data_IF_007866773680
#
_entry.id   IF_007866773680
#
_cell.length_a   1.000
_cell.length_b   1.000
_cell.length_c   1.000
_cell.angle_alpha   90.00
_cell.angle_beta   90.00
_cell.angle_gamma   90.00
#
_symmetry.space_group_name_H-M   'P 1'
#
loop_
_entity.id
_entity.type
_entity.pdbx_description
1 polymer ?
#
# COMPACT_ATOMS: atom_id res chain seq x y z
N UNK A 1 -62.72 -41.45 -30.89
CA UNK A 1 -62.16 -40.68 -30.76
C UNK A 1 -61.35 -39.98 -29.62
N UNK A 2 -60.40 -39.89 -29.36
CA UNK A 2 -60.71 -39.28 -27.87
C UNK A 2 -58.60 -38.65 -28.25
N UNK A 3 -58.73 -37.03 -28.50
CA UNK A 3 -57.58 -36.34 -28.71
C UNK A 3 -56.98 -35.89 -27.50
N UNK A 4 -55.79 -36.30 -26.73
CA UNK A 4 -55.07 -35.85 -25.53
C UNK A 4 -54.44 -34.89 -26.00
N UNK A 5 -54.64 -33.51 -25.20
CA UNK A 5 -53.54 -32.31 -25.41
C UNK A 5 -53.19 -32.58 -24.07
N UNK A 6 -51.38 -32.67 -24.85
CA UNK A 6 -50.47 -32.33 -24.27
C UNK A 6 -49.87 -30.92 -23.73
N UNK A 7 -50.32 -30.35 -22.56
CA UNK A 7 -49.92 -28.81 -22.50
C UNK A 7 -48.51 -29.22 -21.95
N UNK A 8 -47.12 -28.76 -22.77
CA UNK A 8 -45.98 -28.64 -22.50
C UNK A 8 -45.48 -27.18 -21.88
N UNK A 9 -45.49 -27.11 -20.13
CA UNK A 9 -45.15 -25.95 -19.62
C UNK A 9 -43.59 -25.53 -20.26
N UNK A 10 -43.40 -24.81 -20.58
CA UNK A 10 -41.95 -23.94 -20.72
C UNK A 10 -41.60 -23.51 -19.45
N UNK A 11 -40.56 -24.07 -18.89
CA UNK A 11 -40.00 -23.32 -16.95
C UNK A 11 -39.14 -22.30 -17.73
N UNK A 12 -39.33 -21.15 -17.93
CA UNK A 12 -38.10 -20.24 -18.10
C UNK A 12 -37.71 -19.99 -16.88
N UNK A 13 -36.09 -20.49 -16.84
CA UNK A 13 -35.16 -20.14 -15.88
C UNK A 13 -34.51 -19.13 -15.83
N UNK A 14 -35.01 -18.21 -15.22
CA UNK A 14 -34.46 -16.33 -15.38
C UNK A 14 -33.51 -16.42 -15.00
N UNK A 15 -32.15 -16.95 -14.88
CA UNK A 15 -30.36 -16.68 -14.47
C UNK A 15 -30.54 -15.05 -14.20
N UNK A 16 -31.02 -14.96 -12.84
CA UNK A 16 -30.48 -13.01 -12.17
C UNK A 16 -29.63 -13.80 -11.83
N UNK A 17 -28.27 -12.63 -12.79
CA UNK A 17 -26.71 -12.75 -12.54
C UNK A 17 -26.89 -11.66 -11.04
N UNK A 18 -26.98 -11.75 -10.31
CA UNK A 18 -26.93 -10.63 -9.02
C UNK A 18 -25.56 -10.31 -9.09
N UNK A 19 -24.72 -9.19 -10.40
CA UNK A 19 -23.81 -8.37 -10.49
C UNK A 19 -24.22 -7.60 -9.00
N UNK A 20 -23.34 -7.84 -7.96
CA UNK A 20 -23.35 -6.73 -7.10
C UNK A 20 -22.65 -5.37 -7.92
N UNK A 21 -23.20 -4.50 -8.36
CA UNK A 21 -22.92 -3.19 -8.80
C UNK A 21 -22.18 -2.34 -7.81
N UNK A 22 -20.74 -2.94 -7.70
CA UNK A 22 -19.74 -1.98 -6.68
C UNK A 22 -19.83 -0.49 -7.31
N UNK A 23 -20.84 0.41 -6.45
CA UNK A 23 -20.82 1.82 -7.15
C UNK A 23 -19.40 2.20 -6.61
N UNK A 24 -18.42 3.22 -7.69
CA UNK A 24 -17.04 3.85 -7.48
C UNK A 24 -15.74 2.79 -7.42
N UNK A 25 -16.26 1.15 -7.35
CA UNK A 25 -15.23 0.26 -7.33
C UNK A 25 -14.65 -0.05 -8.88
N UNK A 26 -13.35 -0.05 -9.48
CA UNK A 26 -12.87 -0.47 -10.28
C UNK A 26 -13.37 -1.45 -10.25
N UNK A 27 -13.86 -1.76 -12.00
CA UNK A 27 -13.96 -3.29 -12.59
C UNK A 27 -13.18 -4.46 -11.78
N UNK A 28 -13.74 -5.89 -11.33
CA UNK A 28 -12.62 -6.47 -10.79
C UNK A 28 -11.73 -7.06 -12.32
N UNK A 29 -12.14 -6.90 -13.43
CA UNK A 29 -11.57 -7.25 -14.41
C UNK A 29 -10.46 -6.34 -15.03
N UNK A 30 -10.84 -5.31 -14.95
CA UNK A 30 -10.08 -4.10 -15.19
C UNK A 30 -8.42 -3.72 -14.16
N UNK A 31 -9.05 -4.12 -12.91
CA UNK A 31 -7.83 -3.65 -11.72
C UNK A 31 -7.06 -5.39 -12.08
N UNK A 32 -7.60 -6.34 -12.13
CA UNK A 32 -6.67 -7.71 -12.98
C UNK A 32 -5.88 -7.36 -13.81
N UNK A 33 -6.13 -6.90 -14.61
CA UNK A 33 -5.30 -6.13 -16.27
C UNK A 33 -4.58 -5.13 -15.70
N UNK A 34 -4.93 -4.26 -15.09
CA UNK A 34 -4.13 -3.59 -14.52
C UNK A 34 -2.73 -3.80 -13.69
N UNK A 35 -3.20 -4.58 -12.92
CA UNK A 35 -2.03 -5.40 -11.95
C UNK A 35 -1.97 -7.05 -12.64
N UNK A 36 -1.77 -7.45 -13.75
CA UNK A 36 -1.35 -8.54 -14.63
C UNK A 36 -0.30 -8.78 -14.20
N UNK A 37 0.97 -8.41 -13.78
CA UNK A 37 2.04 -9.05 -13.40
C UNK A 37 1.94 -9.98 -12.23
N UNK A 38 1.13 -9.43 -11.09
CA UNK A 38 0.40 -9.68 -10.14
C UNK A 38 0.34 -11.80 -9.99
N UNK A 39 1.43 -12.52 -10.19
CA UNK A 39 0.44 -13.84 -9.91
C UNK A 39 0.09 -14.79 -8.59
N UNK A 40 0.04 -14.41 -7.57
CA UNK A 40 -0.07 -14.29 -6.29
C UNK A 40 -1.96 -14.31 -6.25
N UNK A 41 -2.04 -14.65 -4.73
CA UNK A 41 -3.73 -14.31 -4.06
C UNK A 41 -4.02 -13.37 -4.98
N UNK A 42 -4.88 -13.17 -4.49
CA UNK A 42 -6.17 -11.28 -4.87
C UNK A 42 -6.96 -12.06 -3.85
N UNK A 43 -7.46 -10.53 -3.52
CA UNK A 43 -9.11 -10.29 -2.74
C UNK A 43 -10.02 -10.88 -3.55
N UNK A 44 -11.01 -10.64 -3.21
CA UNK A 44 -12.68 -10.77 -3.96
C UNK A 44 -12.83 -9.61 -5.21
N UNK A 45 -12.36 -8.85 -4.60
CA UNK A 45 -12.60 -7.21 -5.44
C UNK A 45 -11.37 -7.20 -6.33
N UNK A 46 -10.49 -7.88 -6.38
CA UNK A 46 -9.09 -8.29 -7.09
C UNK A 46 -7.82 -7.79 -6.94
N UNK A 47 -8.06 -7.19 -6.53
CA UNK A 47 -6.80 -6.59 -5.86
C UNK A 47 -5.85 -7.25 -5.01
N UNK A 48 -4.12 -7.22 -6.12
CA UNK A 48 -3.43 -8.15 -5.50
C UNK A 48 -3.39 -8.19 -3.50
N UNK A 49 -2.94 -9.67 -3.30
CA UNK A 49 -2.97 -9.87 -1.94
C UNK A 49 -1.57 -10.26 -1.59
N UNK A 50 -0.65 -9.05 -1.40
CA UNK A 50 0.89 -9.68 -0.62
C UNK A 50 0.49 -10.15 0.76
N UNK A 51 0.99 -11.19 0.86
CA UNK A 51 1.39 -12.16 1.97
C UNK A 51 1.70 -11.28 3.29
N UNK A 52 0.85 -12.13 4.42
CA UNK A 52 1.42 -10.69 5.90
C UNK A 52 2.38 -10.98 6.32
N UNK A 53 3.30 -12.45 5.94
CA UNK A 53 4.91 -12.20 6.15
C UNK A 53 5.71 -11.39 5.95
N UNK A 54 5.60 -10.70 4.40
CA UNK A 54 5.85 -9.85 3.82
C UNK A 54 5.83 -8.47 4.32
N UNK A 55 4.69 -8.19 4.83
CA UNK A 55 4.49 -7.50 5.31
C UNK A 55 5.07 -7.01 6.95
N UNK A 56 5.53 -8.22 7.13
CA UNK A 56 6.37 -8.19 8.53
C UNK A 56 7.86 -8.05 8.20
N UNK A 57 8.47 -8.61 6.75
CA UNK A 57 9.46 -8.25 6.81
C UNK A 57 9.81 -6.93 6.30
N UNK A 58 8.99 -6.41 5.22
CA UNK A 58 9.10 -5.01 5.29
C UNK A 58 9.27 -4.17 6.10
N UNK A 59 9.16 -4.33 7.44
CA UNK A 59 8.84 -3.50 8.50
C UNK A 59 10.56 -3.27 8.60
N UNK A 60 11.58 -4.15 8.62
CA UNK A 60 12.71 -4.41 8.83
C UNK A 60 13.79 -3.73 7.90
N UNK A 61 13.17 -3.37 6.85
CA UNK A 61 14.05 -2.60 5.51
C UNK A 61 14.22 -1.28 6.08
N UNK A 62 14.62 -0.43 5.02
CA UNK A 62 15.00 1.19 4.86
C UNK A 62 14.51 1.48 4.16
N UNK A 63 13.43 2.39 3.92
CA UNK A 63 13.17 3.05 2.58
C UNK A 63 13.81 3.87 0.98
N UNK A 64 15.14 4.09 1.62
CA UNK A 64 15.82 4.52 0.99
C UNK A 64 17.06 3.14 -0.12
N UNK A 65 16.89 1.84 0.35
CA UNK A 65 17.08 0.69 -0.14
C UNK A 65 16.31 0.65 -0.86
N UNK A 66 14.86 0.63 -0.71
CA UNK A 66 13.78 0.06 -1.49
C UNK A 66 13.61 0.86 -2.25
N UNK A 67 13.41 1.98 -2.09
CA UNK A 67 13.45 3.29 -3.27
C UNK A 67 15.08 3.21 -4.63
N UNK A 68 16.01 2.64 -3.94
CA UNK A 68 16.98 2.42 -4.88
C UNK A 68 17.00 1.25 -5.97
N UNK A 69 16.34 -0.04 -5.70
CA UNK A 69 15.59 -1.29 -6.00
C UNK A 69 15.03 -1.29 -7.23
N UNK A 70 13.81 0.20 -6.84
CA UNK A 70 12.69 0.17 -7.67
C UNK A 70 13.25 1.32 -8.83
N UNK A 71 14.21 2.02 -8.34
CA UNK A 71 14.94 2.97 -9.11
C UNK A 71 15.93 2.20 -10.19
N UNK A 72 16.48 1.19 -9.87
CA UNK A 72 17.16 0.36 -10.47
C UNK A 72 16.31 -0.28 -11.59
N UNK A 73 15.50 -0.63 -11.30
CA UNK A 73 14.31 -1.44 -12.31
C UNK A 73 13.47 -0.86 -13.25
N UNK A 74 13.84 0.59 -13.04
CA UNK A 74 13.20 1.80 -14.02
C UNK A 74 11.54 2.33 -13.46
N UNK A 75 11.41 2.36 -12.03
CA UNK A 75 10.52 2.20 -11.67
C UNK A 75 10.56 3.92 -10.46
N UNK A 76 10.53 5.20 -11.29
CA UNK A 76 10.87 6.54 -10.67
C UNK A 76 10.05 7.35 -10.05
N UNK A 77 8.43 6.75 -10.43
CA UNK A 77 7.81 7.74 -9.64
C UNK A 77 6.84 6.96 -8.73
N UNK A 78 7.63 6.45 -7.56
CA UNK A 78 7.18 5.54 -6.75
C UNK A 78 7.37 6.32 -5.18
N UNK A 79 7.90 7.51 -4.46
CA UNK A 79 8.08 8.24 -3.76
C UNK A 79 7.58 9.29 -3.64
N UNK A 80 7.29 9.86 -2.66
CA UNK A 80 6.53 11.19 -2.49
C UNK A 80 7.01 11.37 -1.00
N UNK A 81 7.33 12.35 -0.54
CA UNK A 81 7.58 13.48 0.39
C UNK A 81 7.01 14.31 0.87
N UNK A 82 7.14 15.17 2.22
CA UNK A 82 6.56 16.50 2.23
C UNK A 82 5.26 16.11 3.32
N UNK A 83 5.05 15.45 4.13
CA UNK A 83 4.24 15.10 5.18
C UNK A 83 4.54 15.69 6.16
N UNK A 84 3.34 15.77 6.72
CA UNK A 84 3.05 15.98 8.34
C UNK A 84 2.40 14.43 9.08
N UNK A 85 2.67 14.45 10.14
CA UNK A 85 2.73 13.00 10.72
C UNK A 85 1.50 13.27 12.30
N UNK A 86 1.14 12.24 12.94
CA UNK A 86 1.04 11.89 14.10
C UNK A 86 1.76 12.03 15.05
N UNK A 87 2.62 10.75 14.75
CA UNK A 87 3.72 10.12 15.38
C UNK A 87 4.52 10.23 14.25
N UNK A 88 6.13 10.36 14.70
CA UNK A 88 7.21 10.36 13.66
C UNK A 88 7.79 9.07 14.17
N UNK A 89 7.48 8.57 14.93
CA UNK A 89 8.67 6.84 15.49
C UNK A 89 7.76 5.78 15.11
N UNK A 90 6.39 5.77 14.72
CA UNK A 90 5.21 4.72 13.77
C UNK A 90 5.65 4.45 12.55
N UNK A 91 5.94 3.93 11.61
CA UNK A 91 6.22 3.54 10.17
C UNK A 91 4.48 3.09 9.67
N UNK A 92 4.13 2.97 8.66
CA UNK A 92 2.80 2.93 8.50
C UNK A 92 3.54 1.98 6.95
N UNK A 93 2.94 0.50 7.12
CA UNK A 93 3.25 -0.42 5.89
C UNK A 93 2.19 -1.50 5.86
N UNK A 94 1.58 -2.02 4.96
CA UNK A 94 0.57 -2.52 4.27
C UNK A 94 0.03 -2.67 2.85
N UNK A 95 -0.88 -2.86 2.74
CA UNK A 95 -1.55 -2.95 1.26
C UNK A 95 -2.29 -1.98 0.46
N UNK A 96 -1.91 -1.26 -0.22
CA UNK A 96 -2.94 0.16 -0.76
C UNK A 96 -4.50 -0.33 -0.57
N UNK A 97 -5.13 0.23 0.05
CA UNK A 97 -6.83 0.45 -0.49
C UNK A 97 -6.89 2.12 -1.06
N UNK A 98 -6.84 2.05 -2.56
CA UNK A 98 -6.60 3.64 -2.79
C UNK A 98 -8.29 3.99 -3.02
N UNK A 99 -8.32 5.55 -2.55
CA UNK A 99 -9.34 5.97 -2.86
C UNK A 99 -9.29 7.86 -3.73
N UNK A 100 -9.78 7.71 -4.61
CA UNK A 100 -9.86 9.03 -5.65
C UNK A 100 -11.12 9.93 -4.86
N UNK A 101 -10.51 10.90 -4.42
CA UNK A 101 -11.56 12.17 -4.22
C UNK A 101 -11.50 13.28 -4.87
N UNK A 102 -12.57 14.27 -5.58
CA UNK A 102 -12.69 15.04 -6.86
C UNK A 102 -13.32 16.16 -5.52
N UNK A 103 -13.03 17.75 -6.48
CA UNK A 103 -14.33 18.85 -6.04
C UNK A 103 -15.54 18.23 -6.57
N UNK A 104 -16.32 18.66 -5.51
CA UNK A 104 -18.03 18.41 -5.61
C UNK A 104 -18.92 18.88 -7.22
N UNK A 105 -19.12 18.23 -7.97
CA UNK A 105 -20.03 18.81 -8.45
C UNK A 105 -21.66 18.21 -8.22
N UNK A 106 -22.18 19.34 -7.90
CA UNK A 106 -23.84 19.01 -7.54
C UNK A 106 -24.71 17.84 -8.12
N UNK A 107 -24.74 17.31 -9.43
CA UNK A 107 -25.33 16.61 -10.24
C UNK A 107 -24.67 15.27 -10.08
N UNK A 108 -23.50 15.46 -10.21
CA UNK A 108 -22.19 14.02 -9.30
C UNK A 108 -22.62 13.67 -8.31
N UNK A 109 -22.55 14.60 -7.32
CA UNK A 109 -22.37 14.16 -5.93
C UNK A 109 -23.65 13.12 -5.33
N UNK A 110 -25.19 13.91 -6.18
CA UNK A 110 -26.33 13.63 -5.67
C UNK A 110 -26.11 12.16 -6.50
N UNK A 111 -25.79 11.84 -7.41
CA UNK A 111 -25.70 10.66 -8.18
C UNK A 111 -25.36 9.97 -7.42
N UNK A 112 -23.64 10.04 -6.86
CA UNK A 112 -23.21 9.37 -6.03
C UNK A 112 -23.56 8.63 -5.12
N UNK A 113 -24.03 9.91 -3.73
CA UNK A 113 -24.75 9.24 -2.78
C UNK A 113 -26.17 9.06 -2.71
N UNK A 114 -26.89 8.96 -3.64
CA UNK A 114 -28.20 8.06 -3.95
C UNK A 114 -27.72 6.80 -4.41
N UNK A 115 -26.79 6.70 -5.00
CA UNK A 115 -26.91 5.03 -5.47
C UNK A 115 -25.85 4.61 -4.02
N UNK A 116 -25.03 5.19 -3.65
CA UNK A 116 -24.60 4.73 -1.86
C UNK A 116 -25.73 4.37 -1.45
N UNK A 117 -26.47 5.13 -0.87
CA UNK A 117 -28.05 4.91 -0.12
C UNK A 117 -28.45 4.05 -0.97
N UNK A 118 -28.88 3.67 -1.84
CA UNK A 118 -29.40 2.00 -2.37
C UNK A 118 -28.53 1.00 -2.47
N UNK A 119 -27.07 1.07 -2.06
CA UNK A 119 -25.99 -0.03 -1.31
C UNK A 119 -26.06 -0.51 -0.16
N UNK A 120 -26.75 0.27 0.38
CA UNK A 120 -26.55 0.29 2.35
C UNK A 120 -25.39 1.18 2.99
N UNK A 121 -24.90 2.04 1.91
CA UNK A 121 -24.11 2.57 2.70
C UNK A 121 -24.46 4.27 3.50
N UNK A 122 -23.98 4.39 4.92
CA UNK A 122 -24.06 5.50 5.28
C UNK A 122 -23.08 5.73 5.97
N UNK A 123 -23.50 7.32 5.92
CA UNK A 123 -22.13 8.27 6.28
C UNK A 123 -22.24 9.17 5.58
N UNK A 124 -20.85 9.98 5.17
CA UNK A 124 -19.90 11.07 4.18
C UNK A 124 -19.00 10.23 3.55
N UNK A 125 -19.34 10.12 2.34
CA UNK A 125 -17.99 9.74 1.41
C UNK A 125 -16.61 9.23 1.51
N UNK A 126 -16.55 9.94 2.89
CA UNK A 126 -14.76 9.62 3.07
C UNK A 126 -14.68 8.24 4.55
N UNK A 127 -16.26 8.01 4.81
CA UNK A 127 -16.24 6.74 5.32
C UNK A 127 -16.37 5.38 4.74
N UNK A 128 -16.66 5.58 3.47
CA UNK A 128 -17.29 4.19 2.16
C UNK A 128 -15.62 2.99 2.21
N UNK A 129 -14.93 3.84 1.92
CA UNK A 129 -13.36 3.36 1.90
C UNK A 129 -13.03 2.32 3.10
N UNK A 130 -13.55 2.82 4.03
CA UNK A 130 -13.49 2.42 5.71
C UNK A 130 -13.93 0.71 6.03
N UNK A 131 -15.09 1.16 5.43
CA UNK A 131 -16.14 -0.28 5.21
C UNK A 131 -15.56 -1.03 4.62
N UNK A 132 -14.72 -0.78 3.39
CA UNK A 132 -13.99 -2.27 2.85
C UNK A 132 -12.50 -2.54 3.10
N UNK A 133 -11.96 -1.70 4.38
CA UNK A 133 -10.32 -2.06 4.82
C UNK A 133 -10.54 -3.56 5.19
N UNK A 134 -8.93 -4.49 5.52
CA UNK A 134 -8.64 -5.48 5.51
C UNK A 134 -7.41 -5.09 6.28
N UNK A 135 -7.50 -6.59 7.49
CA UNK A 135 -6.18 -6.46 8.08
C UNK A 135 -5.13 -6.19 7.29
N UNK A 136 -4.30 -5.49 7.52
CA UNK A 136 -3.15 -5.14 6.99
C UNK A 136 -3.00 -4.16 5.46
N UNK A 137 -4.23 -3.44 5.17
CA UNK A 137 -4.29 -2.47 4.56
C UNK A 137 -3.79 -1.47 4.80
N UNK A 138 -3.37 -0.14 4.21
CA UNK A 138 -3.02 1.04 4.86
C UNK A 138 -4.52 2.04 3.11
N UNK A 139 -5.48 2.74 4.14
CA UNK A 139 -5.77 3.67 3.58
C UNK A 139 -5.37 4.87 2.87
N UNK A 140 -5.28 4.89 1.43
CA UNK A 140 -4.41 5.65 0.88
C UNK A 140 -5.49 6.58 0.14
N UNK A 141 -4.97 7.73 0.36
CA UNK A 141 -6.94 8.94 -0.39
C UNK A 141 -5.44 9.94 -1.01
N UNK A 142 -6.36 9.87 -2.76
CA UNK A 142 -5.94 11.13 -3.40
C UNK A 142 -7.11 12.37 -2.70
N UNK A 143 -6.73 13.34 -2.36
CA UNK A 143 -7.44 14.14 -2.04
C UNK A 143 -6.93 15.80 -2.76
N UNK A 144 -6.77 15.80 -3.77
CA UNK A 144 -5.65 16.45 -4.19
C UNK A 144 -5.18 17.68 -3.74
N UNK A 145 -4.62 17.59 -2.06
CA UNK A 145 -4.29 18.99 -1.47
C UNK A 145 -4.88 19.16 -1.59
N UNK A 146 -5.92 18.81 -1.05
CA UNK A 146 -7.40 20.11 -0.42
C UNK A 146 -7.03 19.94 0.82
N UNK A 147 -6.54 21.27 2.03
CA UNK A 147 -6.61 21.32 3.57
C UNK A 147 -7.62 21.85 3.65
N UNK A 148 -8.19 23.28 3.41
CA UNK A 148 -9.11 23.65 4.25
C UNK A 148 -10.49 23.01 3.30
N UNK A 149 -11.69 22.39 4.32
CA UNK A 149 -12.67 21.66 4.03
C UNK A 149 -12.28 20.47 3.37
N UNK A 150 -10.89 19.77 3.27
CA UNK A 150 -10.26 18.71 2.78
C UNK A 150 -9.67 17.57 4.39
N UNK A 151 -10.91 17.53 5.02
CA UNK A 151 -10.28 16.75 6.20
C UNK A 151 -11.11 15.50 5.76
N UNK A 152 -9.80 14.49 5.30
CA UNK A 152 -10.94 13.03 5.46
C UNK A 152 -10.95 12.51 6.24
N UNK A 153 -10.09 12.64 7.59
CA UNK A 153 -10.83 12.14 8.96
C UNK A 153 -10.27 13.20 10.03
N UNK A 154 -11.20 12.36 11.20
CA UNK A 154 -10.62 12.82 12.66
C UNK A 154 -10.73 11.80 13.40
N UNK A 155 -10.10 11.84 14.96
CA UNK A 155 -10.41 10.76 15.77
C UNK A 155 -11.41 9.95 15.82
N UNK A 156 -12.70 9.91 15.34
CA UNK A 156 -13.72 8.61 15.53
C UNK A 156 -13.41 7.80 14.21
N UNK A 157 -12.91 8.46 12.72
CA UNK A 157 -12.68 7.46 11.46
C UNK A 157 -11.05 7.23 11.74
N UNK A 158 -10.15 7.64 12.41
CA UNK A 158 -9.07 7.37 12.65
C UNK A 158 -8.83 5.74 13.67
N UNK A 159 -10.48 5.67 14.95
CA UNK A 159 -10.24 4.79 15.47
C UNK A 159 -10.70 3.48 14.53
N UNK A 160 -11.72 3.36 14.29
CA UNK A 160 -12.61 3.02 12.89
C UNK A 160 -11.89 2.15 11.50
N UNK A 161 -10.14 2.73 11.25
CA UNK A 161 -9.88 2.39 10.09
C UNK A 161 -8.54 1.72 10.74
N UNK A 162 -8.02 2.26 12.33
CA UNK A 162 -7.10 1.37 12.92
C UNK A 162 -7.86 -0.27 13.51
N UNK A 163 -9.27 -0.09 13.98
CA UNK A 163 -9.82 -1.04 14.32
C UNK A 163 -9.83 -2.60 13.25
N UNK A 164 -10.29 -2.24 11.93
CA UNK A 164 -10.17 -2.86 10.96
C UNK A 164 -9.02 -3.28 10.49
N UNK A 165 -8.00 -2.28 9.97
CA UNK A 165 -7.00 -2.38 9.62
C UNK A 165 -5.91 -3.31 10.11
N UNK A 166 -5.35 -2.48 11.75
CA UNK A 166 -4.39 -2.18 12.36
C UNK A 166 -3.31 -1.42 12.22
N UNK A 167 -3.92 -0.46 10.80
CA UNK A 167 -2.70 0.05 10.18
C UNK A 167 -2.91 1.53 10.02
N UNK A 168 -2.26 2.41 9.85
CA UNK A 168 -2.69 4.36 9.23
C UNK A 168 -3.18 4.31 8.21
N UNK A 169 -2.77 5.79 7.37
CA UNK A 169 -3.36 6.70 6.76
C UNK A 169 -2.13 7.21 5.89
N UNK A 170 -2.52 6.98 4.75
CA UNK A 170 -1.70 8.10 3.92
C UNK A 170 -2.21 8.77 2.77
N UNK A 171 -2.81 10.00 2.77
CA UNK A 171 -3.60 10.83 2.46
C UNK A 171 -3.14 12.34 1.94
N UNK A 172 -3.13 12.56 0.97
CA UNK A 172 -2.92 13.72 -0.10
C UNK A 172 -4.06 14.78 -0.12
N UNK A 173 -3.70 15.45 1.40
CA UNK A 173 -4.84 15.81 1.78
C UNK A 173 -5.14 16.01 3.19
N UNK A 174 -6.12 16.37 3.80
CA UNK A 174 -5.74 16.70 5.61
C UNK A 174 -6.52 16.25 6.29
N UNK A 175 -6.17 16.21 7.48
CA UNK A 175 -6.57 15.03 9.01
C UNK A 175 -6.90 16.36 10.14
N UNK A 176 -7.87 16.33 11.01
CA UNK A 176 -8.02 16.88 11.87
C UNK A 176 -7.72 16.04 13.39
N UNK A 177 -8.24 16.59 14.25
CA UNK A 177 -8.18 16.02 16.26
C UNK A 177 -6.88 15.42 15.85
N UNK A 178 -5.56 15.91 15.73
CA UNK A 178 -4.50 15.51 16.38
C UNK A 178 -4.20 14.60 17.33
N UNK A 179 -4.81 15.64 18.55
CA UNK A 179 -4.76 15.04 19.83
C UNK A 179 -5.25 13.88 20.09
N UNK A 180 -6.17 13.56 19.28
CA UNK A 180 -7.43 12.54 19.84
C UNK A 180 -6.81 11.17 18.80
N UNK A 181 -6.26 11.45 17.65
CA UNK A 181 -5.40 10.43 16.79
C UNK A 181 -4.40 10.13 17.15
N UNK A 182 -3.83 10.91 18.00
CA UNK A 182 -1.86 10.32 18.60
C UNK A 182 -2.19 9.76 19.95
N UNK A 183 -3.54 9.69 20.10
CA UNK A 183 -4.03 8.66 21.44
C UNK A 183 -4.30 7.31 20.59
N UNK A 184 -4.23 6.58 19.38
CA UNK A 184 -4.70 5.82 18.76
C UNK A 184 -3.26 4.75 19.08
N UNK A 185 -3.01 3.94 19.68
CA UNK A 185 -1.40 3.28 19.94
C UNK A 185 -1.72 2.38 18.52
N UNK A 186 -0.48 2.68 18.16
CA UNK A 186 0.11 2.34 16.85
C UNK A 186 -0.55 2.45 15.49
N UNK A 187 -1.17 3.89 15.57
CA UNK A 187 -1.73 4.23 14.50
C UNK A 187 -1.18 5.68 13.73
N UNK A 188 -0.62 5.60 12.78
CA UNK A 188 0.03 6.71 12.31
C UNK A 188 -1.10 7.64 10.81
N UNK A 189 -0.58 8.93 10.87
CA UNK A 189 -1.31 9.53 9.44
C UNK A 189 -0.18 10.12 9.15
N UNK A 190 -0.16 10.29 7.48
CA UNK A 190 0.56 10.83 6.72
C UNK A 190 0.05 11.41 5.65
N UNK A 191 -0.21 12.82 5.82
CA UNK A 191 -0.92 14.03 5.48
C UNK A 191 -0.43 15.53 5.43
N UNK A 192 -1.14 16.15 3.90
CA UNK A 192 -0.23 17.11 4.18
C UNK A 192 -0.43 18.20 5.35
N UNK A 193 -1.78 18.59 5.55
CA UNK A 193 -1.59 18.88 6.96
C UNK A 193 -2.94 18.75 7.96
N UNK A 194 -2.54 19.18 8.89
CA UNK A 194 -3.97 19.32 9.81
C UNK A 194 -4.84 21.03 10.11
N UNK A 195 -5.98 20.25 9.64
CA UNK A 195 -7.05 21.30 10.12
C UNK A 195 -8.17 21.48 10.29
N UNK A 196 -8.65 22.35 10.77
CA UNK A 196 -10.21 21.49 12.58
C UNK A 196 -11.21 21.40 11.23
N UNK A 197 -11.24 21.86 9.97
CA UNK A 197 -12.73 21.73 9.20
C UNK A 197 -12.98 20.51 9.09
N UNK A 198 -14.47 20.50 8.42
CA UNK A 198 -14.60 18.96 7.95
C UNK A 198 -14.59 18.94 6.45
N UNK A 199 -15.15 17.71 5.96
CA UNK A 199 -15.14 17.85 4.84
C UNK A 199 -16.03 18.33 3.84
N UNK A 200 -15.53 19.07 3.55
CA UNK A 200 -16.62 20.09 2.22
C UNK A 200 -15.91 20.27 0.87
N UNK A 201 -17.28 19.83 -0.09
CA UNK A 201 -17.09 20.42 -1.18
C UNK A 201 -15.84 19.51 -2.24
N UNK A 202 -16.05 18.39 -1.62
CA UNK A 202 -15.52 16.54 -2.38
C UNK A 202 -16.48 15.69 -2.37
N UNK A 203 -15.71 14.97 -3.50
CA UNK A 203 -17.00 13.68 -3.08
C UNK A 203 -15.71 12.34 -3.79
N UNK A 204 -16.15 11.26 -2.81
CA UNK A 204 -15.99 10.01 -3.58
C UNK A 204 -15.84 10.20 -5.03
N UNK A 205 -14.64 10.05 -5.72
CA UNK A 205 -15.21 9.10 -7.09
C UNK A 205 -14.89 7.91 -7.79
N UNK A 206 -13.76 7.34 -6.65
CA UNK A 206 -13.07 6.32 -7.61
C UNK A 206 -12.74 5.46 -5.84
N UNK A 207 -12.51 3.95 -5.99
CA UNK A 207 -12.83 3.18 -4.70
C UNK A 207 -11.90 2.05 -4.99
N UNK A 208 -10.69 1.18 -5.10
CA UNK A 208 -9.59 0.39 -5.85
C UNK A 208 -9.21 1.17 -7.02
N UNK A 209 -9.40 2.44 -7.14
CA UNK A 209 -8.83 2.80 -8.04
C UNK A 209 -6.94 3.06 -8.31
N UNK A 210 -6.86 3.46 -9.72
CA UNK A 210 -5.44 4.00 -9.85
C UNK A 210 -5.79 5.51 -9.34
N UNK A 211 -4.34 5.68 -8.69
CA UNK A 211 -4.72 7.24 -7.56
C UNK A 211 -3.38 7.81 -8.14
N UNK A 212 -3.07 9.14 -7.78
CA UNK A 212 -1.99 9.49 -7.68
C UNK A 212 -1.49 10.28 -6.68
N UNK A 213 -0.87 10.23 -5.75
CA UNK A 213 0.07 11.12 -4.46
C UNK A 213 1.44 11.68 -4.76
N UNK A 214 0.94 13.00 -5.05
CA UNK A 214 2.06 14.00 -5.29
C UNK A 214 2.60 13.19 -7.07
N UNK A 215 3.97 12.81 -6.40
CA UNK A 215 4.68 13.10 -7.79
C UNK A 215 4.55 10.95 -8.26
N UNK A 216 3.97 10.51 -7.41
CA UNK A 216 3.56 9.05 -7.23
C UNK A 216 2.42 8.40 -8.31
N UNK A 217 2.59 7.18 -8.37
CA UNK A 217 1.59 6.03 -9.00
C UNK A 217 1.38 5.40 -8.31
N UNK A 218 -0.12 4.99 -7.44
CA UNK A 218 -0.51 3.78 -6.96
C UNK A 218 -1.51 3.14 -6.97
N UNK A 219 -1.32 2.30 -7.08
CA UNK A 219 -2.33 0.85 -8.00
C UNK A 219 -2.97 0.36 -6.45
N UNK A 220 -4.00 -0.11 -6.75
CA UNK A 220 -4.97 -1.09 -5.41
C UNK A 220 -3.92 -2.16 -5.20
N UNK A 221 -3.63 -2.55 -3.83
CA UNK A 221 -2.48 -3.65 -3.79
C UNK A 221 -0.93 -3.77 -3.33
N UNK A 222 -0.54 -2.76 -3.86
CA UNK A 222 0.74 -2.06 -3.83
C UNK A 222 1.09 -1.97 -2.13
N UNK A 223 2.22 -2.61 -1.87
CA UNK A 223 3.32 -2.38 -0.85
C UNK A 223 3.68 -1.13 -0.52
N UNK A 224 3.06 -0.16 0.54
CA UNK A 224 3.13 0.89 1.00
C UNK A 224 4.31 0.67 2.33
N UNK A 225 5.01 1.68 2.07
CA UNK A 225 6.26 1.92 2.99
C UNK A 225 6.11 3.47 3.45
N UNK A 226 5.21 4.11 4.59
CA UNK A 226 5.66 5.26 5.22
C UNK A 226 6.19 5.72 6.47
N UNK A 227 7.48 6.29 6.31
CA UNK A 227 8.95 6.65 7.06
C UNK A 227 8.56 8.20 7.23
N UNK A 228 9.54 8.32 8.05
CA UNK A 228 9.68 9.66 8.38
C UNK A 228 10.12 10.66 7.29
N UNK A 229 11.15 9.84 6.12
CA UNK A 229 11.75 10.41 5.02
C UNK A 229 10.51 10.71 4.07
N UNK A 230 9.07 10.08 3.97
CA UNK A 230 8.30 10.04 3.41
C UNK A 230 7.42 8.32 3.08
N UNK A 231 6.97 8.22 1.60
CA UNK A 231 6.21 7.26 1.05
C UNK A 231 6.32 7.00 0.11
N UNK A 232 6.52 5.30 0.24
CA UNK A 232 7.31 4.37 -1.08
C UNK A 232 6.27 3.76 -1.44
N UNK A 233 5.80 3.62 -2.62
CA UNK A 233 4.92 2.60 -3.34
C UNK A 233 5.41 1.56 -4.11
N UNK A 234 5.16 0.49 -3.54
CA UNK A 234 5.77 -0.94 -4.46
C UNK A 234 5.14 -1.54 -5.07
N UNK A 235 5.32 -1.65 -6.21
CA UNK A 235 4.36 -2.25 -7.05
C UNK A 235 4.53 -3.93 -6.62
N UNK A 236 2.78 -4.44 -6.36
CA UNK A 236 2.88 -5.99 -5.82
C UNK A 236 3.89 -6.77 -5.92
N UNK A 237 3.72 -6.81 -7.53
CA UNK A 237 4.61 -7.93 -8.46
C UNK A 237 6.51 -7.77 -8.03
N UNK A 238 6.34 -6.93 -7.28
CA UNK A 238 7.66 -6.63 -7.14
C UNK A 238 8.41 -6.77 -5.54
N UNK A 239 6.98 -6.67 -4.82
CA UNK A 239 7.38 -6.44 -3.22
C UNK A 239 8.21 -7.46 -2.51
N UNK A 240 8.41 -8.38 -3.09
CA UNK A 240 9.13 -9.20 -3.05
C UNK A 240 10.53 -9.46 -3.18
N UNK A 241 10.88 -9.27 -4.40
CA UNK A 241 12.39 -8.88 -5.09
C UNK A 241 12.53 -7.47 -4.68
N UNK A 242 12.12 -6.15 -3.71
CA UNK A 242 12.48 -5.80 -3.15
C UNK A 242 12.75 -5.43 -1.88
N UNK A 243 11.97 -6.24 -1.08
CA UNK A 243 12.26 -6.31 0.19
C UNK A 243 13.45 -7.85 0.18
N UNK A 244 13.32 -8.98 -0.13
CA UNK A 244 14.38 -9.32 -0.25
C UNK A 244 15.74 -9.05 -0.46
N UNK A 245 15.27 -7.78 -1.30
CA UNK A 245 16.91 -7.75 -1.41
C UNK A 245 17.51 -5.86 -0.60
N UNK A 246 16.62 -5.78 -0.09
CA UNK A 246 16.62 -4.44 0.70
C UNK A 246 17.04 -5.21 2.21
N UNK A 247 16.85 -6.36 2.42
CA UNK A 247 16.83 -7.37 3.88
C UNK A 247 18.39 -7.51 3.44
N UNK A 248 18.71 -8.11 2.13
CA UNK A 248 20.39 -8.25 1.62
C UNK A 248 21.40 -6.44 1.80
N UNK A 249 20.89 -5.85 1.72
CA UNK A 249 21.61 -4.76 2.03
C UNK A 249 21.78 -3.79 3.16
N UNK A 250 20.59 -4.33 3.80
CA UNK A 250 20.88 -4.30 5.86
C UNK A 250 22.40 -5.30 6.22
N UNK A 251 22.28 -6.35 5.62
CA UNK A 251 23.18 -7.48 6.13
C UNK A 251 24.60 -6.67 5.54
N UNK A 252 24.76 -6.20 4.28
CA UNK A 252 25.77 -5.70 3.53
C UNK A 252 26.21 -4.43 4.79
N UNK A 253 25.23 -3.83 4.73
CA UNK A 253 26.18 -2.36 5.52
C UNK A 253 26.37 -2.74 6.83
N UNK A 254 25.76 -3.54 8.00
CA UNK A 254 26.25 -4.35 9.02
C UNK A 254 27.70 -4.67 9.30
N UNK A 255 27.82 -5.82 8.02
CA UNK A 255 28.84 -5.78 7.91
C UNK A 255 29.87 -4.88 7.58
N UNK A 256 29.80 -3.99 6.52
CA UNK A 256 30.66 -3.21 5.93
C UNK A 256 30.72 -1.89 7.49
N UNK A 257 29.93 -1.40 7.99
CA UNK A 257 29.89 -0.79 9.28
C UNK A 257 30.89 -1.52 10.24
N UNK A 258 30.85 -2.82 10.53
CA UNK A 258 32.16 -3.24 11.58
C UNK A 258 33.20 -3.11 11.01
N UNK A 259 33.31 -3.57 9.48
CA UNK A 259 34.74 -3.46 8.52
C UNK A 259 35.58 -2.56 8.63
N UNK A 260 34.72 -1.02 8.56
CA UNK A 260 35.07 0.10 8.60
C UNK A 260 35.91 0.50 10.19
N UNK A 261 34.62 0.25 11.08
CA UNK A 261 34.87 0.37 12.35
C UNK A 261 36.25 -0.33 12.69
N UNK A 262 36.42 -1.48 12.50
CA UNK A 262 37.37 -1.80 13.19
C UNK A 262 38.72 -1.88 12.41
N UNK A 263 38.86 -0.78 10.77
CA UNK A 263 39.82 -0.69 9.89
C UNK A 263 40.38 -1.64 9.37
N UNK A 264 39.60 -2.99 9.05
CA UNK A 264 39.74 -3.69 8.27
C UNK A 264 39.72 -3.26 6.68
N UNK A 265 38.89 -2.78 6.54
CA UNK A 265 38.59 -2.22 5.24
C UNK A 265 38.47 -0.78 5.16
N UNK A 266 38.71 0.16 4.18
CA UNK A 266 38.58 1.39 4.05
C UNK A 266 36.75 1.68 3.60
N UNK A 267 36.75 3.05 3.49
CA UNK A 267 34.92 3.49 3.54
C UNK A 267 35.23 3.19 2.07
N UNK A 268 36.20 3.37 0.86
CA UNK A 268 35.93 3.52 -0.59
C UNK A 268 36.11 1.98 -1.01
N UNK A 269 36.92 0.69 -0.04
CA UNK A 269 36.77 -0.36 -0.31
C UNK A 269 35.27 -0.56 -0.22
N UNK A 270 34.71 -1.02 0.80
CA UNK A 270 33.04 -0.95 1.39
C UNK A 270 32.08 -0.51 0.46
N UNK A 271 32.46 1.03 -0.29
CA UNK A 271 31.54 1.81 -0.79
C UNK A 271 31.73 1.55 -2.38
N UNK A 272 32.68 0.85 -2.51
CA UNK A 272 32.48 0.53 -3.56
C UNK A 272 32.26 -0.89 -4.60
N UNK A 273 32.42 -1.45 -5.68
CA UNK A 273 32.45 -2.85 -5.95
C UNK A 273 32.97 -3.91 -5.61
N UNK A 274 32.78 -4.75 -4.64
CA UNK A 274 33.00 -5.73 -3.05
C UNK A 274 34.10 -6.45 -4.36
N UNK A 275 35.36 -6.55 -4.05
CA UNK A 275 36.41 -7.74 -4.78
C UNK A 275 35.92 -9.01 -4.10
N UNK A 276 36.31 -10.22 -4.74
CA UNK A 276 35.83 -11.41 -4.29
C UNK A 276 36.41 -11.62 -2.77
N UNK A 277 37.57 -11.30 -2.52
CA UNK A 277 37.94 -11.03 -1.04
C UNK A 277 37.11 -10.43 -0.27
N UNK A 278 36.63 -9.35 -0.26
CA UNK A 278 35.91 -8.73 0.24
C UNK A 278 34.15 -9.74 0.71
N UNK A 279 34.00 -10.02 -0.52
CA UNK A 279 32.77 -11.00 -0.61
C UNK A 279 32.75 -12.61 -0.07
N UNK A 280 34.05 -13.00 0.18
CA UNK A 280 34.37 -13.97 1.30
C UNK A 280 34.50 -13.62 2.20
N UNK A 281 34.77 -12.44 2.98
CA UNK A 281 35.01 -11.99 4.12
C UNK A 281 33.70 -11.59 4.62
N UNK A 282 32.87 -11.25 3.72
CA UNK A 282 31.33 -10.95 4.13
C UNK A 282 30.65 -12.50 4.47
N UNK A 283 31.06 -13.40 3.62
CA UNK A 283 29.82 -14.83 3.41
C UNK A 283 30.77 -15.77 4.99
N UNK A 284 32.05 -15.77 5.12
CA UNK A 284 32.60 -15.71 6.76
C UNK A 284 32.22 -15.07 7.95
N UNK A 285 32.01 -13.81 7.33
CA UNK A 285 30.99 -12.79 9.02
C UNK A 285 29.71 -13.51 8.91
N UNK A 286 29.16 -13.61 8.17
CA UNK A 286 27.53 -13.91 8.12
C UNK A 286 27.13 -15.35 8.43
N UNK A 287 28.58 -16.64 8.48
CA UNK A 287 28.61 -17.33 8.99
C UNK A 287 28.84 -17.98 10.58
N UNK A 288 29.09 -16.43 11.41
CA UNK A 288 29.46 -16.37 12.66
C UNK A 288 28.39 -15.54 13.47
N UNK A 289 27.26 -15.10 12.18
CA UNK A 289 26.07 -14.46 12.95
C UNK A 289 24.36 -14.92 12.32
N UNK A 290 24.72 -15.94 12.81
CA UNK A 290 23.43 -16.90 12.62
C UNK A 290 21.93 -16.40 12.37
N UNK A 291 22.06 -15.39 13.62
CA UNK A 291 20.86 -14.40 14.06
C UNK A 291 20.66 -13.53 13.63
N UNK A 292 21.68 -12.93 12.10
CA UNK A 292 20.73 -12.59 11.36
C UNK A 292 20.73 -12.79 10.03
N UNK A 293 21.34 -14.26 9.75
CA UNK A 293 21.20 -14.96 8.87
C UNK A 293 19.41 -15.71 7.98
N UNK A 294 18.76 -14.87 7.65
CA UNK A 294 17.24 -15.48 7.39
C UNK A 294 17.24 -15.55 5.90
N UNK A 295 17.97 -15.22 4.92
CA UNK A 295 18.08 -15.48 3.71
C UNK A 295 18.73 -16.98 3.61
N UNK A 296 18.37 -18.11 2.24
CA UNK A 296 18.80 -19.25 1.96
C UNK A 296 20.50 -18.67 1.34
N UNK A 297 21.06 -19.57 1.28
CA UNK A 297 22.43 -19.34 0.63
C UNK A 297 22.07 -19.06 -1.01
N UNK A 298 21.37 -19.80 -1.46
CA UNK A 298 20.79 -19.70 -2.76
C UNK A 298 20.25 -17.98 -3.38
N UNK A 299 19.50 -17.69 -2.22
CA UNK A 299 19.15 -16.49 -2.61
C UNK A 299 19.96 -14.96 -2.39
N UNK A 300 21.27 -15.56 -1.32
CA UNK A 300 22.10 -14.62 -1.65
C UNK A 300 22.94 -14.38 -2.69
N UNK A 301 23.74 -15.53 -3.27
CA UNK A 301 23.84 -15.94 -4.57
C UNK A 301 23.20 -15.02 -5.42
N UNK A 302 22.27 -14.91 -5.96
CA UNK A 302 20.92 -14.38 -6.79
C UNK A 302 21.05 -13.02 -6.31
N UNK A 303 20.87 -12.35 -5.34
CA UNK A 303 21.23 -11.08 -5.24
C UNK A 303 22.35 -10.53 -4.93
N UNK A 304 23.77 -11.14 -5.21
CA UNK A 304 24.87 -10.88 -5.45
C UNK A 304 25.14 -10.80 -6.71
N UNK A 305 24.98 -11.50 -7.64
CA UNK A 305 24.95 -11.81 -9.27
C UNK A 305 24.15 -10.59 -9.60
N UNK A 306 22.86 -10.05 -9.44
CA UNK A 306 22.08 -9.82 -10.11
C UNK A 306 22.13 -7.99 -9.97
N UNK A 307 23.03 -7.54 -9.09
CA UNK A 307 23.25 -6.31 -8.74
C UNK A 307 21.97 -5.18 -8.83
N UNK A 308 20.61 -5.55 -8.06
CA UNK A 308 19.63 -4.62 -7.64
C UNK A 308 19.93 -3.87 -6.77
N UNK A 309 20.93 -3.74 -6.59
CA UNK A 309 21.07 -2.55 -5.39
C UNK A 309 22.22 -1.80 -5.10
#
# INVERSE_FOLDING_TARGET
MRINHLSIWFIVISFFCTGSLMSQTIPKDELIFLTSEWKGERFTDGRPKIADDLLVRAKAIGIDDAWTVLKNLGYTHQFESGWKMVNDSIPVIGRALTAAFMPSRPDVEKNIKDRGLKQGRSGNTNSWPIDVLSKGDVYVADGFGKIDAGTLMGSTLGNSIYSKSGNGVVFNGAARDLQGLSEIKGFNAFVRDFHPSFLEGMVLMGLNTPIRIGGAIVLPGDLVIAEKEGVLFIPAHLAELVVSTSEFVVLKDKFGFEMVRSNRYSTGQIDSQWTEDIKHSFLKWLGQHPELGKMSKTQLDEIMNKRTW
#
